data_IF_184848706330
#
_entry.id   IF_184848706330
#
_cell.length_a   1.000
_cell.length_b   1.000
_cell.length_c   1.000
_cell.angle_alpha   90.00
_cell.angle_beta   90.00
_cell.angle_gamma   90.00
#
_symmetry.space_group_name_H-M   'P 1'
#
loop_
_entity.id
_entity.type
_entity.pdbx_description
1 polymer ?
#
# COMPACT_ATOMS: atom_id res chain seq x y z
N UNK A 1 4.80 17.22 -4.66
CA UNK A 1 4.40 15.40 -4.33
C UNK A 1 3.84 14.90 -5.31
N UNK A 2 4.21 13.48 -5.64
CA UNK A 2 3.54 13.05 -6.30
C UNK A 2 2.00 12.78 -5.75
N UNK A 3 1.08 13.00 -6.00
CA UNK A 3 -0.79 12.70 -6.23
C UNK A 3 -0.71 10.76 -6.26
N UNK A 4 -0.19 10.13 -5.35
CA UNK A 4 -0.47 8.73 -5.91
C UNK A 4 -2.02 8.63 -5.34
N UNK A 5 -2.45 8.34 -6.62
CA UNK A 5 -3.86 8.61 -6.61
C UNK A 5 -3.91 6.54 -6.55
N UNK A 6 -4.34 5.63 -5.56
CA UNK A 6 -4.67 4.42 -5.17
C UNK A 6 -6.18 3.91 -5.19
N UNK A 7 -6.78 3.53 -6.04
CA UNK A 7 -7.93 2.69 -5.95
C UNK A 7 -8.49 1.16 -5.52
N UNK A 8 -9.32 0.87 -4.91
CA UNK A 8 -9.25 -0.40 -4.88
C UNK A 8 -9.69 -1.43 -6.14
N UNK A 9 -8.75 -2.52 -5.79
CA UNK A 9 -8.51 -3.18 -7.15
C UNK A 9 -7.08 -3.33 -7.70
N UNK A 10 -6.41 -2.08 -7.20
CA UNK A 10 -4.97 -1.77 -8.06
C UNK A 10 -3.97 -3.36 -7.43
N UNK A 11 -2.93 -2.79 -8.17
CA UNK A 11 -1.85 -3.76 -7.65
C UNK A 11 -0.80 -2.95 -7.44
N UNK A 12 -0.25 -3.26 -6.40
CA UNK A 12 0.36 -2.40 -5.70
C UNK A 12 1.89 -3.23 -4.79
N UNK A 13 2.70 -2.63 -4.87
CA UNK A 13 4.07 -3.31 -4.19
C UNK A 13 5.10 -1.98 -3.01
N UNK A 14 4.73 -2.53 -1.91
CA UNK A 14 5.97 -1.40 -0.99
C UNK A 14 7.01 -0.82 -1.33
N UNK A 15 7.03 0.08 -1.01
CA UNK A 15 8.19 0.86 -1.61
C UNK A 15 9.33 0.51 -0.07
N UNK A 16 10.82 0.21 -0.65
CA UNK A 16 11.52 -0.04 0.49
C UNK A 16 12.04 1.22 1.32
N UNK A 17 12.05 1.00 2.41
CA UNK A 17 12.89 2.06 3.73
C UNK A 17 14.08 2.33 3.16
N UNK A 18 14.74 3.67 3.68
CA UNK A 18 15.88 4.13 3.42
C UNK A 18 17.34 2.65 3.95
N UNK A 19 16.31 1.54 4.35
CA UNK A 19 17.52 0.57 4.53
C UNK A 19 17.32 -0.51 4.16
N UNK A 20 16.48 -0.80 2.76
CA UNK A 20 15.87 -1.55 1.94
C UNK A 20 14.90 -2.49 2.48
N UNK A 21 14.36 -2.09 3.63
CA UNK A 21 13.48 -2.98 4.41
C UNK A 21 11.70 -2.65 4.13
N UNK A 22 11.34 -3.99 3.65
CA UNK A 22 9.85 -3.89 3.60
C UNK A 22 9.37 -4.74 4.24
N UNK A 23 8.10 -4.39 4.81
CA UNK A 23 7.00 -5.44 5.99
C UNK A 23 6.50 -6.45 5.27
N UNK A 24 6.59 -6.52 3.56
CA UNK A 24 5.33 -7.48 2.81
C UNK A 24 6.20 -7.62 1.58
N UNK A 25 6.98 -8.42 0.95
CA UNK A 25 7.30 -8.55 -0.46
C UNK A 25 6.22 -9.08 -1.22
N UNK A 26 6.53 -8.49 -2.31
CA UNK A 26 5.40 -8.89 -3.64
C UNK A 26 4.77 -8.03 -4.02
N UNK A 27 3.87 -8.58 -4.75
CA UNK A 27 2.70 -7.72 -5.26
C UNK A 27 1.20 -7.87 -4.76
N UNK A 28 0.57 -6.83 -3.99
CA UNK A 28 -0.82 -6.97 -3.08
C UNK A 28 -1.46 -5.93 -4.22
N UNK A 29 -3.28 -6.14 -3.98
CA UNK A 29 -4.07 -5.66 -4.31
C UNK A 29 -4.99 -4.74 -2.89
N UNK A 30 -5.27 -4.12 -3.81
CA UNK A 30 -5.82 -2.86 -2.90
C UNK A 30 -6.96 -3.29 -2.72
N UNK A 31 -7.67 -3.22 -1.45
CA UNK A 31 -8.60 -3.69 -0.95
C UNK A 31 -9.86 -2.48 -0.77
N UNK A 32 -8.83 -1.29 -0.06
CA UNK A 32 -9.67 -0.22 0.71
C UNK A 32 -9.05 1.01 0.74
N UNK A 33 -9.34 1.95 0.64
CA UNK A 33 -8.76 3.45 0.62
C UNK A 33 -9.63 4.33 1.45
N UNK A 34 -8.98 5.03 2.53
CA UNK A 34 -9.47 5.73 3.66
C UNK A 34 -8.55 6.86 3.75
N UNK A 35 -9.22 8.03 4.58
CA UNK A 35 -8.70 8.96 5.07
C UNK A 35 -8.61 8.58 6.44
N UNK A 36 -7.57 8.90 7.21
CA UNK A 36 -7.38 9.21 9.05
C UNK A 36 -6.61 10.32 9.50
N UNK A 37 -7.32 11.54 9.56
CA UNK A 37 -7.24 12.97 10.17
C UNK A 37 -6.52 13.33 8.39
N UNK A 38 -5.55 13.69 8.39
CA UNK A 38 -4.59 14.52 7.23
C UNK A 38 -4.03 13.04 6.23
N UNK A 39 -3.94 11.95 6.48
CA UNK A 39 -3.10 11.00 6.13
C UNK A 39 -4.18 10.09 4.92
N UNK A 40 -3.81 9.23 4.20
CA UNK A 40 -4.36 8.12 3.66
C UNK A 40 -3.81 6.98 3.96
N UNK A 41 -4.59 5.84 4.45
CA UNK A 41 -4.41 4.94 4.43
C UNK A 41 -5.02 4.02 3.71
N UNK A 42 -4.23 2.86 2.96
CA UNK A 42 -4.74 1.54 2.10
C UNK A 42 -4.45 0.45 2.90
N UNK A 43 -5.86 -0.32 2.65
CA UNK A 43 -5.64 -1.42 3.38
C UNK A 43 -5.29 -2.75 1.78
N UNK A 44 -4.31 -3.88 2.04
CA UNK A 44 -3.58 -4.68 1.08
C UNK A 44 -3.81 -5.88 1.35
N UNK A 45 -3.88 -6.40 0.39
CA UNK A 45 -3.86 -8.29 0.54
C UNK A 45 -2.98 -8.78 -0.21
N UNK A 46 -1.98 -9.49 -0.19
CA UNK A 46 -1.34 -10.05 -0.43
C UNK A 46 -1.21 -11.94 -1.08
N UNK A 47 -2.22 -12.15 -0.44
CA UNK A 47 -2.85 -13.67 -0.97
C UNK A 47 -1.97 -14.80 0.02
N UNK A 48 -2.18 -14.37 1.36
CA UNK A 48 -1.34 -15.18 2.23
C UNK A 48 -2.57 -14.90 3.28
N UNK A 49 -3.65 -14.51 3.26
CA UNK A 49 -4.73 -14.86 3.74
C UNK A 49 -4.45 -13.59 5.29
N UNK A 50 -3.65 -12.66 5.39
CA UNK A 50 -3.32 -11.08 5.97
C UNK A 50 -3.92 -10.01 5.28
N UNK A 51 -4.36 -9.45 5.86
CA UNK A 51 -4.63 -7.91 5.67
C UNK A 51 -3.65 -6.89 6.02
N UNK A 52 -2.93 -6.43 5.18
CA UNK A 52 -1.99 -5.26 5.58
C UNK A 52 -2.01 -3.85 5.62
N UNK A 53 -1.97 -2.67 6.13
CA UNK A 53 -2.29 -1.63 6.27
C UNK A 53 -1.35 -0.70 6.11
N UNK A 54 -0.91 -0.17 5.20
CA UNK A 54 -0.13 1.20 4.67
C UNK A 54 -0.59 2.30 4.66
N UNK A 55 0.03 3.14 4.72
CA UNK A 55 -0.01 4.94 4.13
C UNK A 55 0.19 4.93 2.84
N UNK A 56 -0.33 5.73 2.11
CA UNK A 56 -0.43 5.13 0.62
C UNK A 56 0.62 6.25 -0.58
N UNK A 57 1.60 6.52 0.74
CA UNK A 57 2.92 7.24 0.33
C UNK A 57 4.32 6.03 0.58
N UNK A 58 3.54 4.95 1.28
CA UNK A 58 4.54 3.70 1.05
C UNK A 58 4.54 2.83 0.08
N UNK A 59 3.53 2.85 -0.69
CA UNK A 59 3.46 2.10 -1.32
C UNK A 59 3.40 2.56 -3.35
N UNK A 60 4.30 1.95 -4.14
CA UNK A 60 3.52 2.35 -5.48
C UNK A 60 2.47 1.34 -6.29
N UNK A 61 2.07 1.79 -7.26
CA UNK A 61 1.64 1.17 -8.28
C UNK A 61 2.62 0.75 -9.30
N UNK A 62 2.19 -1.00 -10.20
CA UNK A 62 2.69 -1.72 -10.82
C UNK A 62 1.78 -2.05 -11.63
#
# INVERSE_FOLDING_TARGET
>A
MKHNTMKVGDKVREIPDEFGWVMKEGVGIVLKVYNVGEDTRVDVDFGDGGIYIYFIEHLENV
#
